data_IF_568187409816
#
_entry.id   IF_568187409816
#
_cell.length_a   1.000
_cell.length_b   1.000
_cell.length_c   1.000
_cell.angle_alpha   90.00
_cell.angle_beta   90.00
_cell.angle_gamma   90.00
#
_symmetry.space_group_name_H-M   'P 1'
#
loop_
_entity.id
_entity.type
_entity.pdbx_description
1 polymer ?
#
# COMPACT_ATOMS: atom_id res chain seq x y z
N UNK A 1 -20.61 -55.27 30.82
CA UNK A 1 -19.37 -54.97 31.17
C UNK A 1 -18.95 -56.53 29.84
N UNK A 2 -18.14 -56.31 29.20
CA UNK A 2 -16.70 -55.43 28.88
C UNK A 2 -17.11 -55.23 27.15
N UNK A 3 -16.01 -54.34 27.20
CA UNK A 3 -15.23 -53.54 25.68
C UNK A 3 -14.20 -54.29 25.19
N UNK A 4 -14.43 -54.33 23.83
CA UNK A 4 -13.01 -54.43 23.01
C UNK A 4 -12.76 -54.01 22.04
N UNK A 5 -11.64 -52.76 22.33
CA UNK A 5 -11.53 -52.02 21.57
C UNK A 5 -10.31 -51.87 20.26
N UNK A 6 -10.52 -52.40 19.12
CA UNK A 6 -9.49 -52.51 18.21
C UNK A 6 -8.85 -50.91 17.76
N UNK A 7 -7.64 -50.86 17.78
CA UNK A 7 -6.73 -50.12 17.89
C UNK A 7 -6.20 -49.66 15.91
N UNK A 8 -6.37 -48.96 15.69
CA UNK A 8 -6.18 -48.13 14.10
C UNK A 8 -4.74 -48.38 13.86
N UNK A 9 -4.40 -48.74 12.61
CA UNK A 9 -2.68 -48.80 12.22
C UNK A 9 -2.09 -47.78 11.82
N UNK A 10 -0.48 -47.76 12.56
CA UNK A 10 0.61 -46.70 12.42
C UNK A 10 0.31 -47.04 10.77
N UNK A 11 0.19 -45.93 10.35
CA UNK A 11 0.71 -45.55 8.76
C UNK A 11 2.22 -44.83 8.92
N UNK A 12 3.16 -45.75 8.43
CA UNK A 12 4.83 -45.23 7.84
C UNK A 12 4.62 -43.99 6.81
N UNK A 13 5.08 -43.08 7.41
CA UNK A 13 5.33 -42.52 6.22
C UNK A 13 6.48 -42.20 5.06
N UNK A 14 5.96 -42.69 4.18
CA UNK A 14 7.11 -42.72 3.19
C UNK A 14 8.12 -41.62 3.10
N UNK A 15 9.64 -41.40 3.23
CA UNK A 15 10.62 -41.00 2.54
C UNK A 15 10.91 -40.63 1.41
N UNK A 16 10.59 -39.19 0.99
CA UNK A 16 10.89 -38.81 -0.33
C UNK A 16 12.43 -38.21 -0.38
N UNK A 17 13.20 -38.74 -1.64
CA UNK A 17 14.63 -38.21 -1.59
C UNK A 17 14.72 -36.90 -2.00
N UNK A 18 15.37 -35.92 -1.31
CA UNK A 18 15.95 -34.68 -1.79
C UNK A 18 16.84 -34.84 -2.76
N UNK A 19 16.58 -33.92 -3.92
CA UNK A 19 17.58 -33.92 -4.77
C UNK A 19 18.12 -32.50 -4.73
N UNK A 20 19.31 -32.70 -4.42
CA UNK A 20 20.50 -31.25 -4.49
C UNK A 20 21.13 -31.10 -5.42
N UNK A 21 20.71 -30.43 -5.93
CA UNK A 21 21.91 -29.56 -7.56
C UNK A 21 22.62 -28.82 -7.07
N UNK A 22 23.74 -29.64 -7.16
CA UNK A 22 25.18 -28.98 -6.90
C UNK A 22 25.54 -28.66 -8.52
N UNK A 23 25.26 -26.63 -8.72
CA UNK A 23 26.52 -25.83 -9.40
C UNK A 23 27.30 -25.87 -9.12
N UNK A 24 29.01 -26.18 -10.16
CA UNK A 24 30.20 -25.85 -9.69
C UNK A 24 30.59 -24.48 -9.61
N UNK A 25 30.66 -23.82 -9.03
CA UNK A 25 31.99 -22.31 -9.13
C UNK A 25 32.97 -22.68 -10.40
N UNK A 26 33.02 -21.85 -11.50
CA UNK A 26 34.39 -21.24 -11.13
C UNK A 26 34.17 -20.09 -12.94
N UNK A 27 34.84 -18.84 -12.83
CA UNK A 27 35.75 -18.40 -13.95
C UNK A 27 34.63 -17.64 -14.78
N UNK A 28 34.70 -15.94 -14.54
CA UNK A 28 35.25 -15.13 -15.24
C UNK A 28 35.08 -13.60 -14.41
N UNK A 29 36.22 -13.41 -13.61
CA UNK A 29 36.63 -12.24 -13.58
C UNK A 29 37.53 -11.66 -14.98
N UNK A 30 36.48 -10.68 -15.09
CA UNK A 30 36.70 -9.40 -16.22
C UNK A 30 35.73 -8.17 -16.22
N UNK A 31 35.09 -7.84 -15.38
CA UNK A 31 34.90 -6.49 -16.06
C UNK A 31 34.89 -5.70 -14.26
N UNK A 32 35.70 -5.56 -13.42
CA UNK A 32 35.50 -4.38 -12.34
C UNK A 32 37.03 -3.75 -12.07
N UNK A 33 36.79 -2.47 -13.10
CA UNK A 33 37.84 -1.37 -13.17
C UNK A 33 36.94 -0.05 -13.52
N UNK A 34 35.61 0.88 -13.20
CA UNK A 34 36.33 2.06 -12.82
C UNK A 34 35.58 2.87 -11.63
N UNK A 35 35.97 2.55 -10.61
CA UNK A 35 35.77 4.07 -9.60
C UNK A 35 36.22 5.32 -9.32
N UNK A 36 35.50 5.83 -9.59
CA UNK A 36 35.39 7.40 -8.66
C UNK A 36 34.52 8.34 -9.61
N UNK A 37 33.69 8.78 -9.50
CA UNK A 37 33.21 10.06 -9.29
C UNK A 37 31.61 10.18 -8.52
N UNK A 38 31.91 11.07 -7.69
CA UNK A 38 31.18 11.77 -6.77
C UNK A 38 29.45 10.82 -6.27
N UNK A 39 29.45 10.54 -5.42
CA UNK A 39 28.38 10.27 -4.55
C UNK A 39 27.65 11.78 -4.80
N UNK A 40 26.63 11.71 -5.57
CA UNK A 40 25.33 12.36 -5.40
C UNK A 40 24.78 11.66 -4.34
N UNK A 41 24.19 11.82 -3.39
CA UNK A 41 23.39 11.52 -2.48
C UNK A 41 22.03 11.83 -3.02
N UNK A 42 21.88 11.25 -4.06
CA UNK A 42 20.65 11.66 -4.95
C UNK A 42 19.57 11.41 -4.45
N UNK A 43 18.37 11.55 -4.29
CA UNK A 43 16.79 11.69 -3.61
C UNK A 43 16.42 9.58 -3.94
N UNK A 44 16.65 9.32 -2.89
CA UNK A 44 16.77 7.51 -3.37
C UNK A 44 14.88 7.19 -3.15
N UNK A 45 14.06 7.09 -3.90
CA UNK A 45 12.97 6.65 -3.84
C UNK A 45 13.11 5.29 -3.44
N UNK A 46 11.57 4.46 -3.20
CA UNK A 46 11.56 3.52 -2.67
C UNK A 46 12.60 2.40 -3.88
N UNK A 47 13.13 1.41 -2.51
CA UNK A 47 14.03 0.33 -3.00
C UNK A 47 13.10 -0.95 -4.29
N UNK A 48 11.60 -0.40 -3.69
CA UNK A 48 10.74 -1.36 -4.40
C UNK A 48 9.13 -1.18 -4.43
N UNK A 49 8.76 -1.04 -5.41
CA UNK A 49 7.00 -0.52 -5.36
C UNK A 49 5.79 -1.23 -6.48
N UNK A 50 4.88 -1.63 -5.99
CA UNK A 50 4.07 -2.36 -6.85
C UNK A 50 2.71 -2.62 -6.06
N UNK A 51 1.78 -3.18 -6.04
CA UNK A 51 0.39 -3.34 -5.88
C UNK A 51 0.29 -5.18 -5.43
N UNK A 52 -0.20 -5.50 -4.29
CA UNK A 52 -0.79 -6.86 -3.75
C UNK A 52 -2.07 -6.88 -4.20
N UNK A 53 -2.29 -7.90 -4.60
CA UNK A 53 -3.53 -8.03 -4.99
C UNK A 53 -4.48 -9.49 -4.12
N UNK A 54 -5.42 -9.31 -3.68
CA UNK A 54 -6.10 -9.97 -2.47
C UNK A 54 -7.41 -10.44 -2.37
N UNK A 55 -8.18 -11.26 -1.55
CA UNK A 55 -9.09 -11.14 -0.63
C UNK A 55 -8.77 -10.79 0.54
N UNK A 56 -9.79 -10.21 1.40
CA UNK A 56 -9.74 -9.55 2.83
C UNK A 56 -9.50 -10.45 3.52
N UNK A 57 -8.63 -11.07 4.47
CA UNK A 57 -9.07 -12.14 5.69
C UNK A 57 -9.48 -11.30 6.95
N UNK A 58 -8.91 -10.67 7.11
CA UNK A 58 -9.56 -9.91 8.19
C UNK A 58 -8.67 -8.79 8.62
N UNK A 59 -9.31 -7.39 9.32
CA UNK A 59 -8.85 -6.27 9.75
C UNK A 59 -8.21 -6.67 11.09
N UNK A 60 -6.92 -5.83 11.79
CA UNK A 60 -6.87 -5.58 12.95
C UNK A 60 -6.35 -4.19 13.41
N UNK A 61 -6.82 -3.65 14.03
CA UNK A 61 -5.66 -2.54 14.52
C UNK A 61 -4.49 -2.76 15.49
N UNK A 62 -3.48 -2.20 15.59
CA UNK A 62 -1.98 -2.27 16.14
C UNK A 62 -2.61 -1.78 17.20
N UNK A 63 -2.12 -2.43 18.86
CA UNK A 63 -2.41 -2.42 20.12
C UNK A 63 -1.74 -0.71 20.22
N UNK A 64 -2.66 0.16 20.57
CA UNK A 64 -2.40 1.21 20.83
C UNK A 64 -1.31 1.64 22.05
N UNK A 65 -0.96 0.26 22.84
CA UNK A 65 0.03 0.61 23.86
C UNK A 65 1.24 0.16 23.49
N UNK A 66 1.15 -0.50 22.26
CA UNK A 66 2.40 -1.48 21.85
C UNK A 66 2.73 -1.79 20.48
N UNK A 67 2.89 -0.88 19.54
CA UNK A 67 3.26 -0.01 18.72
C UNK A 67 4.53 0.31 18.26
N UNK A 68 4.90 0.39 16.81
CA UNK A 68 6.62 1.17 17.07
C UNK A 68 7.04 2.71 16.26
N UNK A 69 7.12 2.63 15.58
CA UNK A 69 6.98 4.39 15.32
C UNK A 69 6.29 4.60 14.35
N UNK A 70 4.94 3.87 14.53
CA UNK A 70 3.55 4.55 13.74
C UNK A 70 2.81 3.37 14.28
N UNK A 71 1.74 3.82 14.41
CA UNK A 71 0.44 3.29 14.40
C UNK A 71 -0.47 3.37 13.15
N UNK A 72 -0.57 1.49 13.16
CA UNK A 72 -0.93 1.41 11.94
C UNK A 72 -2.63 0.20 11.80
N UNK A 73 -3.45 0.69 10.52
CA UNK A 73 -4.79 -0.47 10.67
C UNK A 73 -3.96 -1.56 10.23
N UNK A 74 -4.01 -2.86 10.00
CA UNK A 74 -3.36 -4.03 9.50
C UNK A 74 -4.14 -4.61 8.69
N UNK A 75 -4.15 -4.63 7.46
CA UNK A 75 -4.75 -5.30 6.26
C UNK A 75 -4.29 -7.00 6.31
N UNK A 76 -4.89 -8.06 6.41
CA UNK A 76 -4.44 -9.10 6.46
C UNK A 76 -5.09 -9.90 4.75
N UNK A 77 -4.15 -10.13 4.07
CA UNK A 77 -4.88 -10.65 3.18
C UNK A 77 -4.75 -12.04 2.28
N UNK A 78 -5.58 -12.61 2.15
CA UNK A 78 -4.89 -14.02 1.33
C UNK A 78 -4.58 -13.67 -0.19
N UNK A 79 -3.20 -14.06 -0.52
CA UNK A 79 -2.65 -13.98 -2.15
C UNK A 79 -1.88 -15.42 -2.43
N UNK A 80 -1.65 -15.84 -3.79
CA UNK A 80 -0.76 -16.55 -3.94
C UNK A 80 0.21 -17.42 -3.22
N UNK A 81 0.91 -16.76 -2.20
CA UNK A 81 1.85 -17.65 -1.23
C UNK A 81 1.76 -17.65 0.02
N UNK A 82 -0.25 -17.17 0.40
CA UNK A 82 -0.09 -17.05 1.73
C UNK A 82 -0.90 -15.65 1.99
N UNK A 83 -1.15 -15.91 3.59
CA UNK A 83 -1.41 -14.05 4.16
C UNK A 83 -0.14 -13.31 4.07
N UNK A 84 -0.49 -12.27 3.80
CA UNK A 84 0.17 -10.83 3.50
C UNK A 84 -0.42 -10.42 4.48
N UNK A 85 0.19 -9.46 5.42
CA UNK A 85 0.46 -8.11 6.69
C UNK A 85 1.07 -6.87 5.40
N UNK A 86 -0.68 -6.51 5.66
CA UNK A 86 -0.20 -4.80 4.97
C UNK A 86 -0.65 -3.61 6.00
N UNK A 87 0.49 -2.81 6.45
CA UNK A 87 0.37 -1.86 7.19
C UNK A 87 -0.16 -0.34 7.05
N UNK A 88 -0.95 -0.27 7.01
CA UNK A 88 -1.87 1.30 7.22
C UNK A 88 -1.28 2.44 7.73
N UNK A 89 -0.39 3.42 7.33
CA UNK A 89 -0.21 4.52 8.16
C UNK A 89 -1.72 5.73 8.60
N UNK A 90 -2.02 5.45 9.74
CA UNK A 90 -2.96 6.21 10.02
C UNK A 90 -2.89 7.02 11.37
N UNK A 91 -1.69 7.14 12.14
CA UNK A 91 -0.96 7.69 13.11
C UNK A 91 0.73 8.15 13.17
N UNK A 92 0.76 8.86 13.90
CA UNK A 92 1.98 8.64 14.84
C UNK A 92 2.22 8.95 16.21
N UNK A 93 2.96 8.01 16.94
CA UNK A 93 3.28 8.60 18.28
C UNK A 93 4.51 9.43 17.86
N UNK A 94 4.82 9.89 17.16
CA UNK A 94 6.01 11.35 17.50
C UNK A 94 4.59 12.53 17.25
N UNK A 95 3.78 12.76 17.39
CA UNK A 95 2.56 13.36 17.23
C UNK A 95 2.33 14.06 15.80
N UNK A 96 3.38 14.02 14.74
CA UNK A 96 3.30 14.10 13.54
C UNK A 96 1.79 13.62 13.21
N UNK A 97 1.08 14.76 12.52
CA UNK A 97 -0.53 14.51 12.19
C UNK A 97 -0.59 13.69 11.07
N UNK A 98 -1.57 12.55 11.33
CA UNK A 98 -1.88 11.80 9.13
C UNK A 98 -3.19 12.59 8.98
N UNK A 99 -3.19 12.63 8.04
CA UNK A 99 -4.37 12.61 6.96
C UNK A 99 -4.78 11.50 6.11
N UNK A 100 -6.46 11.37 6.08
CA UNK A 100 -6.59 10.87 5.23
C UNK A 100 -8.00 11.32 4.09
N UNK A 101 -8.08 10.51 3.15
CA UNK A 101 -9.05 11.08 2.24
C UNK A 101 -9.39 9.89 2.19
N UNK A 102 -11.19 9.90 0.94
CA UNK A 102 -11.65 9.20 0.20
C UNK A 102 -12.07 9.09 -1.46
N UNK A 103 -11.68 8.24 -2.25
CA UNK A 103 -11.83 9.04 -3.58
C UNK A 103 -12.88 7.43 -4.45
N UNK A 104 -14.03 7.98 -4.45
CA UNK A 104 -15.31 6.79 -4.95
C UNK A 104 -15.08 7.03 -6.25
N UNK A 105 -15.61 5.92 -6.90
CA UNK A 105 -16.31 5.48 -8.07
C UNK A 105 -15.16 5.53 -8.80
N UNK A 106 -13.66 4.80 -8.79
CA UNK A 106 -12.75 5.14 -9.59
C UNK A 106 -12.95 4.30 -11.13
N UNK A 107 -12.20 5.06 -11.98
CA UNK A 107 -12.76 3.96 -13.41
C UNK A 107 -11.77 3.04 -13.19
N UNK A 108 -12.15 1.54 -13.20
CA UNK A 108 -11.22 0.41 -13.71
C UNK A 108 -10.44 0.26 -15.11
N UNK A 109 -10.69 1.18 -16.37
CA UNK A 109 -10.19 0.89 -17.08
C UNK A 109 -8.39 2.01 -17.36
N UNK A 110 -8.84 2.52 -15.52
CA UNK A 110 -7.34 3.22 -15.54
C UNK A 110 -6.10 2.39 -14.61
N UNK A 111 -6.59 1.09 -14.34
CA UNK A 111 -6.21 -0.02 -13.87
C UNK A 111 -5.42 -0.51 -15.20
N UNK A 112 -4.51 -1.08 -14.87
CA UNK A 112 -2.89 -1.95 -15.80
C UNK A 112 -3.56 -3.23 -15.10
N UNK A 113 -4.27 -3.68 -13.96
CA UNK A 113 -4.37 -4.69 -13.50
C UNK A 113 -5.57 -5.39 -13.07
N UNK A 114 -6.54 -5.03 -13.87
CA UNK A 114 -8.13 -5.69 -13.67
C UNK A 114 -8.48 -7.19 -13.56
N UNK A 115 -7.41 -7.97 -13.81
CA UNK A 115 -8.13 -9.14 -14.69
C UNK A 115 -7.00 -10.42 -13.75
N UNK A 116 -5.64 -9.89 -13.13
CA UNK A 116 -4.89 -10.61 -12.60
C UNK A 116 -4.91 -11.79 -11.66
N UNK A 117 -4.06 -12.50 -11.19
CA UNK A 117 -4.63 -13.36 -10.39
C UNK A 117 -3.82 -12.89 -8.74
N UNK A 118 -4.49 -13.39 -7.62
CA UNK A 118 -3.71 -12.77 -6.35
C UNK A 118 -2.59 -12.88 -5.81
N UNK A 119 -1.51 -12.10 -5.99
CA UNK A 119 -0.71 -12.00 -5.95
C UNK A 119 0.11 -10.21 -5.63
N UNK A 120 1.53 -10.57 -5.41
CA UNK A 120 2.57 -9.41 -6.02
C UNK A 120 2.00 -8.92 -6.81
N UNK A 121 2.07 -7.65 -7.53
CA UNK A 121 3.17 -7.26 -8.96
C UNK A 121 3.86 -6.22 -9.14
N UNK A 122 4.94 -6.03 -9.24
CA UNK A 122 5.91 -5.08 -8.99
C UNK A 122 5.36 -4.10 -10.22
N UNK A 123 5.40 -3.15 -9.54
CA UNK A 123 4.72 -1.80 -11.24
C UNK A 123 6.20 -0.81 -11.24
N UNK A 124 6.45 -0.66 -12.62
CA UNK A 124 6.73 0.66 -13.45
C UNK A 124 6.07 2.17 -12.76
N UNK A 125 7.22 3.02 -12.23
CA UNK A 125 6.83 4.05 -11.78
C UNK A 125 6.91 4.95 -12.92
N UNK A 126 5.16 4.94 -13.54
CA UNK A 126 4.91 5.97 -14.53
C UNK A 126 3.34 5.70 -14.53
N UNK A 127 2.90 6.81 -15.54
CA UNK A 127 1.56 7.16 -15.57
C UNK A 127 1.32 5.79 -16.19
N UNK A 128 1.51 5.12 -17.12
CA UNK A 128 1.05 4.24 -18.02
C UNK A 128 1.14 2.76 -17.26
N UNK A 129 1.58 2.30 -15.93
CA UNK A 129 2.09 1.05 -15.06
C UNK A 129 0.68 0.82 -14.45
N UNK A 130 -0.40 2.24 -14.14
CA UNK A 130 -0.93 2.28 -12.69
C UNK A 130 -0.39 2.37 -11.72
N UNK A 131 0.55 3.05 -11.12
CA UNK A 131 1.15 3.16 -10.16
C UNK A 131 0.23 4.48 -9.84
N UNK A 132 0.26 4.21 -8.16
CA UNK A 132 -0.46 5.94 -7.68
C UNK A 132 0.21 6.80 -7.68
N UNK A 133 -0.17 8.05 -7.97
CA UNK A 133 0.00 8.78 -7.79
C UNK A 133 -0.74 10.27 -7.55
N UNK A 134 -0.54 10.54 -6.21
CA UNK A 134 -2.00 11.61 -5.81
C UNK A 134 -1.88 13.07 -6.13
N UNK A 135 -0.68 13.22 -6.78
CA UNK A 135 -0.89 14.79 -7.57
C UNK A 135 -1.02 14.93 -8.93
N UNK A 136 -0.40 13.71 -9.26
CA UNK A 136 -0.61 13.70 -11.38
C UNK A 136 -1.58 12.54 -11.40
N UNK A 137 -2.27 11.54 -10.78
CA UNK A 137 -2.63 10.68 -11.63
C UNK A 137 -3.87 11.11 -11.68
N UNK A 138 -4.83 10.51 -12.95
CA UNK A 138 -5.97 10.90 -13.19
C UNK A 138 -7.22 9.79 -12.42
N UNK A 139 -6.49 8.53 -12.08
CA UNK A 139 -7.19 7.27 -11.68
C UNK A 139 -7.78 7.86 -10.26
N UNK A 140 -6.91 9.03 -9.21
CA UNK A 140 -7.48 9.38 -8.27
C UNK A 140 -8.35 10.91 -8.04
N UNK A 141 -8.56 10.92 -9.33
CA UNK A 141 -9.64 12.40 -9.81
C UNK A 141 -11.03 11.59 -9.36
N UNK A 142 -11.52 10.70 -9.56
CA UNK A 142 -12.89 9.95 -9.11
C UNK A 142 -13.66 10.14 -10.77
N UNK A 143 -14.43 9.42 -10.87
CA UNK A 143 -15.52 9.46 -11.86
C UNK A 143 -16.68 10.56 -10.96
N UNK A 144 -16.28 11.55 -11.67
CA UNK A 144 -17.06 12.90 -10.99
C UNK A 144 -17.79 13.10 -12.00
N UNK A 145 -19.39 12.85 -11.23
CA UNK A 145 -20.33 13.63 -11.78
C UNK A 145 -20.24 15.25 -11.05
N UNK A 146 -19.97 15.74 -11.87
CA UNK A 146 -19.89 17.53 -12.34
C UNK A 146 -19.66 18.04 -11.17
N UNK A 147 -18.57 17.54 -9.71
CA UNK A 147 -18.51 18.21 -8.90
C UNK A 147 -16.27 18.05 -8.85
N UNK A 148 -15.93 17.09 -9.85
CA UNK A 148 -14.60 16.91 -9.67
C UNK A 148 -13.75 17.98 -9.51
N UNK A 149 -12.74 18.18 -8.35
CA UNK A 149 -11.83 19.40 -8.33
C UNK A 149 -12.72 20.64 -9.23
N UNK A 150 -13.45 21.24 -9.39
CA UNK A 150 -13.13 22.50 -9.17
C UNK A 150 -12.60 23.31 -7.75
N UNK A 151 -11.48 24.19 -7.31
CA UNK A 151 -11.05 24.67 -6.57
C UNK A 151 -12.49 25.25 -6.10
N UNK A 152 -13.55 25.14 -6.11
CA UNK A 152 -14.52 26.20 -6.08
C UNK A 152 -14.55 26.65 -4.47
N UNK A 153 -14.73 27.61 -4.11
CA UNK A 153 -15.27 28.93 -2.86
C UNK A 153 -15.93 27.77 -2.15
N UNK A 154 -17.23 27.19 -2.62
CA UNK A 154 -18.59 26.35 -2.14
C UNK A 154 -17.76 25.04 -1.73
N UNK A 155 -17.45 24.37 -2.30
CA UNK A 155 -16.75 22.79 -2.01
C UNK A 155 -15.60 23.05 -1.24
N UNK A 156 -14.78 24.12 -0.78
CA UNK A 156 -14.13 24.72 -0.10
C UNK A 156 -14.81 24.81 1.02
N UNK A 157 -15.72 25.32 1.28
CA UNK A 157 -17.03 26.12 2.48
C UNK A 157 -17.53 24.53 2.43
N UNK A 158 -18.04 24.21 2.26
CA UNK A 158 -19.18 22.68 2.04
C UNK A 158 -18.06 21.72 2.99
N UNK A 159 -16.33 21.49 2.08
CA UNK A 159 -15.32 20.79 3.07
C UNK A 159 -15.21 21.14 4.77
N UNK A 160 -15.53 22.24 4.40
CA UNK A 160 -15.01 22.87 6.29
C UNK A 160 -16.22 22.98 7.00
N UNK A 161 -17.39 22.98 6.65
CA UNK A 161 -18.62 22.44 7.61
C UNK A 161 -18.75 20.93 7.53
N UNK A 162 -18.84 20.23 6.21
CA UNK A 162 -18.66 18.96 6.45
C UNK A 162 -17.92 17.93 6.67
N UNK A 163 -16.57 18.01 6.66
CA UNK A 163 -15.36 17.57 7.51
C UNK A 163 -15.43 16.33 6.44
N UNK A 164 -15.74 16.35 5.58
CA UNK A 164 -15.73 14.80 5.05
C UNK A 164 -14.72 14.37 3.99
N UNK A 165 -14.61 12.95 4.44
CA UNK A 165 -12.94 12.66 3.19
C UNK A 165 -13.54 12.36 2.02
N UNK A 166 -14.28 12.07 1.56
CA UNK A 166 -14.95 12.06 0.07
C UNK A 166 -14.60 13.01 -0.70
N UNK A 167 -13.95 14.99 -0.07
CA UNK A 167 -14.49 16.32 -1.00
C UNK A 167 -13.25 16.78 -0.57
N UNK A 168 -12.27 16.10 0.35
CA UNK A 168 -10.73 17.10 0.87
C UNK A 168 -10.10 15.60 1.72
N UNK A 169 -8.88 16.07 2.40
CA UNK A 169 -8.08 15.73 3.28
C UNK A 169 -8.61 16.41 4.87
N UNK A 170 -9.16 14.87 5.67
CA UNK A 170 -9.02 15.27 6.99
C UNK A 170 -8.25 14.32 7.98
N UNK A 171 -7.95 15.38 9.14
CA UNK A 171 -7.22 15.19 10.35
C UNK A 171 -7.69 13.18 10.90
N UNK A 172 -6.90 12.79 10.41
CA UNK A 172 -6.95 11.70 11.68
C UNK A 172 -6.49 11.31 13.39
N UNK A 173 -7.35 11.14 13.80
CA UNK A 173 -7.78 10.65 15.38
C UNK A 173 -7.22 8.97 15.62
N UNK A 174 -6.70 8.41 14.60
CA UNK A 174 -6.79 7.34 14.45
C UNK A 174 -7.99 6.34 14.04
N UNK A 175 -8.74 6.46 15.08
CA UNK A 175 -10.22 5.83 15.47
C UNK A 175 -11.09 6.41 14.02
N UNK A 176 -10.91 7.72 13.52
CA UNK A 176 -11.72 8.05 12.51
C UNK A 176 -11.37 7.40 11.07
N UNK A 177 -10.21 7.28 11.00
CA UNK A 177 -9.35 6.61 9.82
C UNK A 177 -9.68 5.30 9.79
N UNK A 178 -9.60 4.57 10.76
CA UNK A 178 -9.80 3.39 10.77
C UNK A 178 -11.13 2.20 10.79
N UNK A 179 -12.01 3.48 11.41
CA UNK A 179 -13.40 2.99 11.66
C UNK A 179 -13.98 3.26 10.24
N UNK A 180 -13.39 4.32 9.08
CA UNK A 180 -13.78 4.66 7.21
C UNK A 180 -12.99 3.35 7.08
N UNK A 181 -12.12 3.03 7.21
CA UNK A 181 -11.33 1.85 6.14
C UNK A 181 -12.14 0.95 6.93
N UNK A 182 -12.21 0.33 8.10
CA UNK A 182 -12.47 -1.16 8.31
C UNK A 182 -14.17 -0.97 7.59
N UNK A 183 -14.87 -0.10 7.54
CA UNK A 183 -16.28 0.16 6.86
C UNK A 183 -16.31 -0.05 5.10
N UNK A 184 -14.81 0.22 4.79
CA UNK A 184 -14.85 0.00 3.33
C UNK A 184 -14.44 -1.55 3.07
N UNK A 185 -13.67 -2.07 3.97
CA UNK A 185 -13.25 -3.45 3.99
C UNK A 185 -14.72 -4.22 4.23
N UNK A 186 -15.88 -4.31 4.89
CA UNK A 186 -16.33 -5.07 5.34
C UNK A 186 -17.25 -5.70 3.75
N UNK A 187 -17.06 -5.24 2.77
CA UNK A 187 -18.14 -5.24 1.24
C UNK A 187 -17.30 -5.65 0.85
N UNK A 188 -15.93 -5.53 0.59
CA UNK A 188 -14.95 -6.36 -0.51
C UNK A 188 -15.24 -7.20 -0.95
N UNK A 189 -14.88 -7.61 -2.38
CA UNK A 189 -14.62 -8.52 -2.81
C UNK A 189 -13.25 -8.68 -2.87
N UNK A 190 -12.64 -7.69 -3.28
CA UNK A 190 -11.55 -7.87 -4.00
C UNK A 190 -10.54 -6.51 -3.13
N UNK A 191 -9.16 -6.16 -2.95
CA UNK A 191 -8.58 -5.20 -2.67
C UNK A 191 -6.98 -5.03 -3.58
N UNK A 192 -6.58 -4.04 -3.63
CA UNK A 192 -5.47 -3.91 -4.14
C UNK A 192 -4.61 -2.89 -3.44
N UNK A 193 -3.45 -3.28 -2.93
CA UNK A 193 -2.70 -2.77 -2.15
C UNK A 193 -1.81 -2.11 -2.57
N UNK A 194 -0.93 -0.70 -2.53
CA UNK A 194 -0.16 -0.35 -3.26
C UNK A 194 0.71 0.38 -2.11
N UNK A 195 2.17 -0.21 -2.34
CA UNK A 195 3.43 0.31 -1.44
C UNK A 195 4.62 -0.56 -1.81
N UNK A 196 5.21 -0.66 -0.82
CA UNK A 196 6.76 -1.32 -1.21
C UNK A 196 6.66 -2.87 -0.12
N UNK A 197 7.02 -3.73 -0.36
CA UNK A 197 6.99 -5.06 -0.11
C UNK A 197 7.97 -5.19 0.76
N UNK A 198 7.43 -6.05 1.87
CA UNK A 198 8.30 -6.39 2.83
C UNK A 198 9.41 -7.26 2.87
N UNK A 199 11.30 -7.07 3.31
CA UNK A 199 12.34 -7.27 2.56
C UNK A 199 12.19 -8.38 3.34
N UNK A 200 11.38 -9.29 4.13
CA UNK A 200 11.06 -10.13 5.09
C UNK A 200 9.67 -10.39 5.40
N UNK A 201 9.54 -11.85 5.31
CA UNK A 201 7.92 -12.44 5.21
C UNK A 201 6.88 -11.88 3.86
N UNK A 202 5.70 -12.08 4.18
CA UNK A 202 4.68 -11.03 3.23
C UNK A 202 4.38 -10.38 4.07
N UNK A 203 4.19 -9.14 2.87
CA UNK A 203 4.11 -7.82 3.72
C UNK A 203 3.68 -6.97 2.89
N UNK A 204 3.27 -5.58 2.72
CA UNK A 204 3.79 -4.18 2.22
C UNK A 204 3.19 -3.38 3.38
N UNK A 205 4.12 -1.61 3.21
CA UNK A 205 4.57 -1.27 4.11
C UNK A 205 4.27 0.73 3.34
N UNK A 206 4.90 1.46 3.67
CA UNK A 206 4.73 2.67 2.91
C UNK A 206 3.42 2.52 2.14
N UNK A 207 2.56 2.02 3.09
CA UNK A 207 1.19 2.53 2.46
C UNK A 207 0.16 4.35 2.47
N UNK A 208 1.54 4.97 2.55
CA UNK A 208 0.82 6.48 2.10
C UNK A 208 1.53 7.37 1.01
N UNK A 209 1.30 8.46 1.09
CA UNK A 209 1.70 9.02 -0.11
C UNK A 209 3.13 9.37 0.25
N UNK A 210 3.83 9.10 -0.96
CA UNK A 210 5.44 8.66 -0.80
C UNK A 210 6.29 10.09 -1.79
N UNK A 211 5.62 11.54 -1.56
CA UNK A 211 6.39 12.34 -1.68
C UNK A 211 6.20 14.13 -0.78
N UNK A 212 6.50 14.50 -1.20
CA UNK A 212 6.37 15.85 -0.59
C UNK A 212 6.80 15.99 1.02
N UNK A 213 8.02 15.22 1.27
CA UNK A 213 8.33 15.15 2.66
C UNK A 213 9.15 16.75 3.05
N UNK A 214 9.03 17.41 3.59
CA UNK A 214 10.09 18.83 3.72
C UNK A 214 11.41 18.16 4.31
N UNK A 215 12.37 19.33 4.13
CA UNK A 215 13.90 19.00 3.83
C UNK A 215 13.77 18.17 5.82
N UNK A 216 14.57 16.76 5.45
CA UNK A 216 14.83 15.95 6.10
C UNK A 216 14.87 14.40 6.08
N UNK A 217 14.79 13.53 6.90
CA UNK A 217 15.62 12.29 7.03
C UNK A 217 14.46 11.43 5.78
N UNK A 218 13.42 11.56 5.60
CA UNK A 218 12.31 10.94 4.94
C UNK A 218 12.04 11.47 3.46
N UNK A 219 12.59 12.72 3.00
CA UNK A 219 13.15 13.21 1.72
C UNK A 219 13.17 12.19 0.88
N UNK A 220 14.69 11.82 1.29
CA UNK A 220 14.92 10.57 0.36
C UNK A 220 14.43 9.78 -0.21
N UNK A 221 13.10 9.34 0.54
CA UNK A 221 12.32 8.60 0.12
C UNK A 221 10.68 9.07 -0.83
N UNK A 222 11.06 10.36 -0.81
CA UNK A 222 10.44 10.96 -2.20
C UNK A 222 10.08 10.65 -3.37
N UNK A 223 9.59 10.45 -4.07
CA UNK A 223 8.90 10.10 -5.64
C UNK A 223 7.79 9.70 -6.16
N UNK A 224 8.28 10.32 -7.33
CA UNK A 224 6.52 10.72 -8.04
C UNK A 224 6.01 9.02 -8.38
N UNK A 225 4.72 8.61 -8.78
CA UNK A 225 4.02 7.42 -9.29
C UNK A 225 4.83 6.08 -8.05
N UNK A 226 4.74 6.10 -6.80
CA UNK A 226 5.10 5.64 -6.27
C UNK A 226 4.51 5.97 -4.54
N UNK A 227 3.27 6.35 -4.57
CA UNK A 227 2.14 6.60 -3.83
C UNK A 227 1.74 5.56 -3.34
N UNK A 228 1.43 4.93 -1.97
CA UNK A 228 0.59 3.79 -1.36
C UNK A 228 -0.73 4.08 -1.40
N UNK A 229 -1.30 2.94 -1.21
CA UNK A 229 -3.00 3.03 -0.79
C UNK A 229 -4.14 2.17 -1.03
N UNK A 230 -4.80 1.77 -0.38
CA UNK A 230 -5.57 0.79 -0.55
C UNK A 230 -6.95 1.19 -1.28
N UNK A 231 -7.07 0.11 -2.22
CA UNK A 231 -8.37 0.19 -3.27
C UNK A 231 -9.22 -0.53 -3.07
N UNK A 232 -10.62 -0.69 -3.08
CA UNK A 232 -11.40 -2.13 -2.44
C UNK A 232 -12.45 -2.06 -4.16
N UNK A 233 -12.39 -3.47 -4.08
CA UNK A 233 -13.75 -3.14 -5.18
C UNK A 233 -14.53 -4.25 -4.46
N UNK A 234 -15.92 -3.03 -4.44
CA UNK A 234 -16.94 -3.80 -4.03
C UNK A 234 -17.88 -4.89 -4.71
N UNK A 235 -18.65 -5.97 -4.15
CA UNK A 235 -19.19 -6.92 -4.79
C UNK A 235 -20.03 -5.97 -6.08
N UNK A 236 -20.32 -5.45 -5.96
CA UNK A 236 -20.71 -4.57 -7.38
C UNK A 236 -20.04 -4.04 -8.60
N UNK A 237 -19.12 -4.36 -8.21
CA UNK A 237 -17.63 -4.37 -8.78
C UNK A 237 -17.18 -2.35 -8.94
N UNK A 238 -17.92 -1.62 -7.96
CA UNK A 238 -17.40 -0.45 -7.71
C UNK A 238 -16.11 -0.45 -7.25
N UNK A 239 -15.20 0.46 -7.48
CA UNK A 239 -13.67 0.40 -7.05
C UNK A 239 -14.11 1.79 -6.26
N UNK A 240 -13.36 2.15 -4.92
CA UNK A 240 -12.99 3.15 -4.31
C UNK A 240 -11.43 3.12 -3.33
N UNK A 241 -10.75 3.74 -3.67
CA UNK A 241 -9.64 4.28 -2.67
C UNK A 241 -9.79 4.86 -1.33
N UNK A 242 -9.19 4.61 -0.54
CA UNK A 242 -8.86 4.92 1.25
C UNK A 242 -7.36 5.62 1.18
N UNK A 243 -6.93 6.55 1.16
CA UNK A 243 -5.62 7.10 0.90
C UNK A 243 -5.11 7.73 2.03
N UNK A 244 -4.10 7.83 2.37
CA UNK A 244 -3.50 8.64 3.52
C UNK A 244 -1.98 9.32 3.31
N UNK A 245 -1.58 10.48 4.30
CA UNK A 245 -0.64 11.09 4.00
C UNK A 245 -0.03 11.70 5.35
N UNK A 246 1.31 12.46 5.52
CA UNK A 246 1.17 13.25 6.45
C UNK A 246 0.43 14.40 6.37
N UNK A 247 0.92 15.02 7.65
CA UNK A 247 -0.31 16.41 7.41
C UNK A 247 1.10 17.56 6.89
N UNK A 248 2.52 17.16 7.04
CA UNK A 248 4.08 17.76 6.84
C UNK A 248 3.89 17.72 5.26
N UNK A 249 3.17 16.98 4.76
CA UNK A 249 3.77 16.46 3.38
C UNK A 249 2.77 17.44 2.05
N UNK A 250 3.55 18.22 1.96
CA UNK A 250 3.33 18.96 0.32
C UNK A 250 2.57 18.56 -0.73
N UNK A 251 1.54 19.13 -0.87
CA UNK A 251 0.64 18.87 -2.22
C UNK A 251 0.42 19.37 -3.50
N UNK A 252 1.98 20.04 -3.34
CA UNK A 252 2.41 20.44 -4.54
C UNK A 252 4.17 20.22 -4.74
N UNK A 253 4.63 20.03 -5.48
CA UNK A 253 5.81 18.98 -6.17
C UNK A 253 6.58 19.30 -7.09
N UNK A 254 7.62 18.86 -7.35
CA UNK A 254 8.34 19.08 -8.58
C UNK A 254 8.02 17.36 -9.29
N UNK A 255 8.72 17.57 -10.51
CA UNK A 255 9.08 15.99 -11.24
C UNK A 255 9.48 15.24 -10.48
N UNK A 256 10.56 15.51 -9.69
CA UNK A 256 11.42 14.37 -8.50
C UNK A 256 10.54 13.91 -7.46
N UNK A 257 9.09 14.55 -7.01
CA UNK A 257 8.36 14.82 -5.64
C UNK A 257 8.71 15.36 -4.58
N UNK A 258 9.47 16.28 -5.19
CA UNK A 258 10.25 16.92 -3.83
C UNK A 258 9.37 18.52 -3.82
N UNK A 259 8.85 18.97 -2.52
CA UNK A 259 8.14 20.12 -2.46
C UNK A 259 8.76 21.16 -2.87
N UNK A 260 7.49 22.15 -3.66
CA UNK A 260 7.66 23.76 -3.85
C UNK A 260 7.40 24.65 -3.39
#
# INVERSE_FOLDING_TARGET
MSRSARAPAIIERRAYPSRVAHYSSTSSLQQQESVRSGAEEGVMALPAYGVLIGTLDHFAREDPNHFGSWYHGKIYLNARLGLYECAVDVSTPSGVPVQYREVRNLDKRLFAFGSEADDWYPLARSEESGALDYLRSPLLRGRAGCVGFVASPLIDLVNTILRSPRFGWVESTADNALNLLEKRLSDSRRLYVFGRPYTTGLGVHDIHMNQGDPPGQFQGQDGIWQDGGTIVESNDGTLNAFLTKFKTQSLQTDDNGLPV
#
